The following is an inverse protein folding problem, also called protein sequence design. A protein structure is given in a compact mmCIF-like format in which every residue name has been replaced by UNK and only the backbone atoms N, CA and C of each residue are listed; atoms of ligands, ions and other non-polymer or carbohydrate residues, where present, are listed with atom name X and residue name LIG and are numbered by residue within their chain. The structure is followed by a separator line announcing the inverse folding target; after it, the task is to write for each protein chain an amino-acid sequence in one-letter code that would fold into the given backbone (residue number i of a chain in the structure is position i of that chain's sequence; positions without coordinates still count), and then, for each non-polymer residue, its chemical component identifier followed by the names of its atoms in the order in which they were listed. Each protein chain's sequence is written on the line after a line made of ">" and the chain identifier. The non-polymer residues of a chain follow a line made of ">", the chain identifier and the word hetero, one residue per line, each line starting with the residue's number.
data_IF_817881437391
#
_entry.id   IF_817881437391
#
_cell.length_a   1.000
_cell.length_b   1.000
_cell.length_c   1.000
_cell.angle_alpha   90.00
_cell.angle_beta   90.00
_cell.angle_gamma   90.00
#
_symmetry.space_group_name_H-M   'P 1'
#
loop_
_entity.id
_entity.type
_entity.pdbx_description
1 polymer ?
#
# COMPACT_ATOMS: atom_id res chain seq x y z
N UNK A 1 9.93 6.71 3.71
CA UNK A 1 9.11 6.46 2.40
C UNK A 1 8.66 4.84 2.15
N UNK A 2 7.10 5.13 1.98
CA UNK A 2 7.10 3.58 1.24
C UNK A 2 6.49 3.74 -0.14
N UNK A 3 6.86 2.58 -0.58
CA UNK A 3 6.30 2.54 -2.72
C UNK A 3 5.21 1.31 -2.58
N UNK A 4 4.37 1.31 -3.41
CA UNK A 4 3.27 0.67 -3.37
C UNK A 4 3.56 -0.66 -4.14
N UNK A 5 4.38 -1.15 -5.69
CA UNK A 5 4.53 -2.22 -5.73
C UNK A 5 5.72 -2.74 -4.91
N UNK A 6 6.90 -2.18 -4.33
CA UNK A 6 7.61 -2.53 -3.22
C UNK A 6 6.94 -2.94 -1.79
N UNK A 7 6.19 -2.68 -1.47
CA UNK A 7 5.58 -2.65 -0.20
C UNK A 7 4.67 -4.21 -0.35
N UNK A 8 4.27 -4.51 -1.41
CA UNK A 8 3.91 -5.72 -2.19
C UNK A 8 4.82 -6.86 -1.79
N UNK A 9 6.07 -6.15 -2.75
CA UNK A 9 6.82 -7.31 -2.66
C UNK A 9 7.59 -7.62 -1.47
N UNK A 10 8.20 -6.53 -0.45
CA UNK A 10 7.91 -6.81 1.24
C UNK A 10 7.20 -7.68 1.23
N UNK A 11 5.41 -7.23 1.53
CA UNK A 11 5.21 -8.47 2.49
C UNK A 11 5.06 -9.73 1.34
N UNK A 12 5.24 -9.68 0.38
CA UNK A 12 5.52 -11.48 -0.20
C UNK A 12 6.79 -11.73 0.18
N UNK A 13 7.86 -11.07 0.44
CA UNK A 13 8.98 -11.64 1.52
C UNK A 13 9.04 -12.19 2.85
N UNK A 14 8.27 -11.67 3.80
CA UNK A 14 8.28 -11.28 4.95
C UNK A 14 6.95 -12.89 5.52
N UNK A 15 5.98 -12.93 4.41
CA UNK A 15 5.21 -13.74 4.29
C UNK A 15 4.82 -15.34 4.96
N UNK A 16 6.22 -15.89 4.84
CA UNK A 16 7.10 -17.00 5.42
C UNK A 16 7.55 -17.01 6.91
N UNK A 17 7.81 -15.35 7.56
CA UNK A 17 8.46 -15.81 8.90
C UNK A 17 8.38 -14.58 9.69
N UNK A 18 7.70 -13.76 9.50
CA UNK A 18 6.47 -12.57 10.02
C UNK A 18 5.39 -11.83 9.65
N UNK A 19 4.74 -13.02 9.62
CA UNK A 19 3.04 -12.52 9.97
C UNK A 19 2.46 -11.83 10.01
N UNK A 20 2.08 -11.16 11.15
CA UNK A 20 2.09 -9.89 11.86
C UNK A 20 2.70 -8.62 10.95
N UNK A 21 4.11 -8.94 10.75
CA UNK A 21 4.83 -7.79 9.92
C UNK A 21 4.36 -7.62 8.43
N UNK A 22 4.27 -8.94 7.63
CA UNK A 22 3.30 -9.19 6.33
C UNK A 22 2.03 -8.58 6.53
N UNK A 23 1.38 -8.62 7.69
CA UNK A 23 -0.25 -8.06 7.44
C UNK A 23 -0.22 -6.35 7.93
N UNK A 24 0.59 -6.16 8.62
CA UNK A 24 0.87 -4.85 8.54
C UNK A 24 1.46 -3.99 7.23
N UNK A 25 2.27 -4.75 6.51
CA UNK A 25 2.80 -3.93 5.33
C UNK A 25 1.87 -3.68 4.31
N UNK A 26 1.49 -4.58 4.41
CA UNK A 26 0.22 -5.03 3.03
C UNK A 26 -0.91 -4.06 3.28
N UNK A 27 -1.36 -3.61 4.96
CA UNK A 27 -2.80 -3.29 5.10
C UNK A 27 -2.50 -1.20 4.95
N UNK A 28 -1.14 -1.16 5.51
CA UNK A 28 -0.26 0.22 5.71
C UNK A 28 -0.53 0.86 4.19
N UNK A 29 -0.49 0.00 3.19
CA UNK A 29 -0.59 0.78 1.87
C UNK A 29 -1.81 0.28 0.91
N UNK A 30 -2.66 -0.15 1.23
CA UNK A 30 -4.25 -0.10 0.85
C UNK A 30 -4.81 0.93 0.92
N UNK A 31 -5.72 1.48 -0.07
CA UNK A 31 -6.70 2.42 -0.14
C UNK A 31 -7.92 2.69 1.03
N UNK A 32 -7.82 2.27 1.90
CA UNK A 32 -8.43 3.10 2.96
C UNK A 32 -8.85 4.12 3.11
N UNK A 33 -8.04 5.18 2.62
CA UNK A 33 -7.23 6.58 3.09
C UNK A 33 -7.94 7.43 1.83
N UNK A 34 -7.96 6.87 0.45
CA UNK A 34 -8.77 7.82 -1.04
C UNK A 34 -9.85 7.81 -1.27
N UNK A 35 -10.88 8.54 -1.87
CA UNK A 35 -12.20 8.79 -1.98
C UNK A 35 -12.54 7.96 -3.51
N UNK A 36 -11.49 7.85 -3.89
CA UNK A 36 -11.59 7.36 -5.29
C UNK A 36 -10.70 6.01 -5.37
N UNK A 37 -10.45 5.02 -4.54
CA UNK A 37 -9.93 3.97 -4.24
C UNK A 37 -8.53 3.87 -5.20
N UNK A 38 -8.01 4.83 -5.53
CA UNK A 38 -6.88 4.84 -5.80
C UNK A 38 -5.22 4.42 -4.72
N UNK A 39 -4.35 3.44 -5.07
CA UNK A 39 -3.69 3.63 -4.56
C UNK A 39 -2.06 4.48 -4.74
N UNK A 40 -1.59 5.56 -4.22
CA UNK A 40 -0.10 6.20 -4.50
C UNK A 40 0.97 5.54 -5.07
N UNK A 41 1.34 5.81 -5.82
CA UNK A 41 3.03 5.07 -5.74
C UNK A 41 4.20 5.46 -4.72
N UNK A 42 3.71 6.73 -3.92
CA UNK A 42 4.52 6.57 -2.84
C UNK A 42 3.41 7.37 -2.19
N UNK A 43 4.16 6.76 -0.36
CA UNK A 43 3.40 7.27 0.57
C UNK A 43 4.93 7.92 1.33
N UNK A 44 4.69 9.32 2.18
CA UNK A 44 6.07 10.00 2.45
C UNK A 44 5.97 10.46 3.60
N UNK A 45 7.18 9.57 4.53
CA UNK A 45 7.32 9.47 6.38
C UNK A 45 8.53 10.36 6.37
N UNK A 46 8.91 10.98 5.44
CA UNK A 46 10.43 11.83 5.71
C UNK A 46 10.37 12.93 4.65
N UNK A 47 9.85 13.67 3.96
CA UNK A 47 9.51 14.41 3.20
C UNK A 47 10.78 15.15 2.22
N UNK A 48 11.92 15.16 3.21
CA UNK A 48 12.95 16.40 2.68
C UNK A 48 13.79 15.13 2.32
N UNK A 49 13.91 13.69 2.52
CA UNK A 49 14.71 12.56 2.25
C UNK A 49 14.74 12.24 0.21
N UNK A 50 13.67 12.58 -0.36
CA UNK A 50 13.54 12.03 -1.21
C UNK A 50 13.01 12.84 -2.75
N UNK A 51 13.40 13.05 -3.74
CA UNK A 51 13.12 14.18 -4.94
C UNK A 51 12.38 13.29 -5.65
N UNK A 52 11.25 13.90 -6.23
CA UNK A 52 10.17 14.82 -6.31
C UNK A 52 9.51 14.47 -4.97
N UNK A 53 9.68 15.38 -3.81
CA UNK A 53 8.99 15.13 -2.43
C UNK A 53 7.76 15.71 -2.82
N UNK A 54 7.02 15.39 -1.16
CA UNK A 54 5.34 16.13 -1.22
C UNK A 54 5.37 17.69 -1.68
N UNK A 55 6.22 18.63 -1.51
CA UNK A 55 6.37 19.88 -1.78
C UNK A 55 6.24 20.09 -3.35
N UNK A 56 6.46 19.04 -3.95
CA UNK A 56 6.48 19.10 -5.60
C UNK A 56 5.33 18.32 -6.19
N UNK A 57 4.80 17.18 -5.37
CA UNK A 57 3.85 16.67 -5.63
C UNK A 57 2.41 17.36 -5.93
N UNK A 58 2.28 18.23 -4.41
CA UNK A 58 1.06 18.67 -3.99
C UNK A 58 -0.30 18.00 -4.07
N UNK A 59 -0.05 17.10 -3.93
CA UNK A 59 -1.33 15.96 -4.04
C UNK A 59 -2.30 16.29 -2.31
N UNK A 60 -1.73 16.03 -1.40
CA UNK A 60 -2.41 16.76 -0.33
C UNK A 60 -3.62 18.06 -0.82
N UNK A 61 -3.59 18.94 -1.90
CA UNK A 61 -4.16 19.90 -2.33
C UNK A 61 -5.51 19.54 -3.20
N UNK A 62 -5.47 18.23 -3.37
CA UNK A 62 -6.76 17.71 -3.83
C UNK A 62 -7.59 16.87 -3.06
N UNK A 63 -9.43 17.36 -3.26
CA UNK A 63 -10.21 16.87 -2.24
C UNK A 63 -9.88 15.62 -2.10
N UNK A 64 -10.26 14.79 -3.13
CA UNK A 64 -9.93 13.16 -2.87
C UNK A 64 -8.74 12.77 -2.36
N UNK A 65 -7.80 13.35 -1.90
CA UNK A 65 -6.11 13.01 -1.57
C UNK A 65 -6.18 12.38 0.01
N UNK A 66 -5.83 11.25 0.12
CA UNK A 66 -5.34 10.35 1.68
C UNK A 66 -5.01 11.65 1.88
N UNK A 67 -5.01 11.25 3.90
CA UNK A 67 -4.22 11.90 4.51
C UNK A 67 -2.76 11.51 4.65
N UNK A 68 -2.71 10.58 3.97
CA UNK A 68 -1.30 10.45 4.02
C UNK A 68 -0.45 11.54 2.70
N UNK A 69 0.79 12.41 3.43
CA UNK A 69 1.05 12.72 2.29
C UNK A 69 1.91 11.66 0.97
N UNK A 70 1.11 11.71 0.20
CA UNK A 70 1.44 10.81 -1.08
C UNK A 70 1.73 11.54 -2.09
N UNK A 71 2.05 10.44 -3.78
CA UNK A 71 2.22 11.12 -4.80
C UNK A 71 0.97 11.32 -5.42
N UNK A 72 1.04 11.89 -6.52
CA UNK A 72 -0.12 11.92 -7.57
C UNK A 72 -0.86 11.27 -8.13
N UNK A 73 0.44 9.95 -8.62
CA UNK A 73 0.32 8.92 -9.90
C UNK A 73 0.09 7.45 -8.85
N UNK A 74 -0.37 6.37 -9.56
CA UNK A 74 0.16 4.60 -9.34
C UNK A 74 0.71 4.08 -9.32
N UNK A 75 0.79 2.72 -9.02
CA UNK A 75 1.79 1.79 -9.52
C UNK A 75 1.04 0.91 -10.20
N UNK A 76 1.79 -0.09 -10.71
CA UNK A 76 1.23 -2.07 -11.10
C UNK A 76 1.02 -2.34 -10.08
N UNK A 77 -0.53 -2.87 -10.08
CA UNK A 77 -1.76 -3.70 -9.13
C UNK A 77 -1.54 -4.74 -8.71
N UNK A 78 -0.11 -4.97 -8.35
CA UNK A 78 0.62 -6.11 -7.79
C UNK A 78 -0.14 -6.24 -6.29
N UNK A 79 -1.06 -5.93 -5.67
CA UNK A 79 -1.46 -6.17 -3.70
C UNK A 79 -2.39 -7.61 -3.75
N UNK A 80 -2.99 -7.84 -5.20
CA UNK A 80 -3.57 -9.19 -5.17
C UNK A 80 -2.54 -10.30 -5.33
N UNK A 81 -1.60 -9.86 -6.26
CA UNK A 81 -0.84 -11.24 -6.46
C UNK A 81 -0.23 -11.19 -4.78
N UNK A 82 0.12 -10.37 -4.39
CA UNK A 82 0.94 -10.09 -3.04
C UNK A 82 -0.14 -10.81 -1.94
N UNK A 83 -2.02 -10.60 -1.88
CA UNK A 83 -2.49 -10.98 -0.88
C UNK A 83 -2.54 -12.46 -1.31
N UNK A 84 -2.69 -13.56 -2.61
CA UNK A 84 -2.33 -14.27 -2.99
C UNK A 84 -1.23 -15.21 -2.43
N UNK A 85 -0.45 -14.46 -2.20
CA UNK A 85 0.93 -15.41 -1.92
C UNK A 85 0.73 -15.30 -0.37
N UNK A 86 0.64 -14.18 0.65
CA UNK A 86 0.46 -14.48 1.66
C UNK A 86 -0.37 -15.39 1.86
N UNK A 87 -1.99 -15.37 1.48
CA UNK A 87 -2.54 -16.65 1.45
C UNK A 87 -2.25 -17.90 1.40
N UNK A 88 -1.24 -18.18 -0.27
CA UNK A 88 -0.79 -19.69 -0.41
C UNK A 88 0.44 -20.04 0.97
N UNK A 89 0.71 -18.91 1.46
CA UNK A 89 1.97 -19.48 2.93
C UNK A 89 1.36 -19.20 4.13
N UNK A 90 0.61 -18.72 4.54
CA UNK A 90 0.04 -19.01 5.81
C UNK A 90 -1.55 -19.38 6.21
N UNK A 91 -2.19 -19.73 5.13
CA UNK A 91 -3.45 -20.18 5.19
C UNK A 91 -4.54 -19.25 5.67
N UNK A 92 -4.25 -17.83 6.17
CA UNK A 92 -4.71 -16.96 6.87
C UNK A 92 -6.18 -16.77 6.01
N UNK A 93 -7.33 -17.35 5.67
CA UNK A 93 -8.55 -16.65 5.35
C UNK A 93 -8.87 -15.36 5.82
N UNK A 94 -8.87 -15.20 7.01
CA UNK A 94 -9.60 -14.54 8.26
C UNK A 94 -8.98 -12.80 7.44
N UNK A 95 -7.40 -12.36 7.45
CA UNK A 95 -6.77 -11.79 6.78
C UNK A 95 -7.46 -11.37 5.12
N UNK A 96 -7.05 -12.38 4.52
CA UNK A 96 -7.95 -12.02 3.38
C UNK A 96 -9.01 -11.57 3.13
N UNK A 97 -10.35 -12.04 4.00
CA UNK A 97 -11.59 -11.22 3.68
C UNK A 97 -11.21 -9.88 4.97
N UNK A 98 -10.29 -9.45 5.03
CA UNK A 98 -10.01 -8.12 5.66
C UNK A 98 -9.53 -7.33 4.44
N UNK A 99 -8.84 -7.86 4.03
CA UNK A 99 -7.90 -7.25 2.98
C UNK A 99 -8.34 -6.93 1.71
N UNK A 100 -8.88 -8.21 1.26
CA UNK A 100 -9.72 -8.19 -0.32
C UNK A 100 -10.47 -6.90 -0.57
N UNK A 101 -11.32 -6.47 0.35
CA UNK A 101 -12.41 -5.62 0.20
C UNK A 101 -12.07 -4.29 -0.62
N UNK A 102 -10.65 -4.00 0.00
CA UNK A 102 -9.77 -2.70 -0.48
C UNK A 102 -8.78 -2.91 -1.98
N UNK A 103 -9.50 -3.97 -1.87
CA UNK A 103 -8.40 -4.63 -3.83
C UNK A 103 -9.89 -4.52 -4.80
N UNK A 104 -10.47 -4.32 -4.51
CA UNK A 104 -11.69 -4.30 -5.71
C UNK A 104 -12.47 -3.37 -5.49
N UNK A 105 -12.33 -2.36 -4.42
CA UNK A 105 -13.33 -1.12 -4.81
C UNK A 105 -12.69 -0.16 -6.04
#
# INVERSE_FOLDING_TARGET
>A
HQWSWDSAFVAMGLARHRHERTRAELLSHLPGQCDTAMVPHIDFHTPEAYIPGPSVWRSHDHDAAPRVLSSGLTAPPVHGLALWWIYRHTGDVVFVRRAFPSLVA
#
